data_IF_256876902090
#
_entry.id   IF_256876902090
#
_cell.length_a   1.000
_cell.length_b   1.000
_cell.length_c   1.000
_cell.angle_alpha   90.00
_cell.angle_beta   90.00
_cell.angle_gamma   90.00
#
_symmetry.space_group_name_H-M   'P 1'
#
loop_
_entity.id
_entity.type
_entity.pdbx_description
1 polymer ?
#
# COMPACT_ATOMS: atom_id res chain seq x y z
N UNK A 1 -19.28 -4.42 0.41
CA UNK A 1 -18.45 -3.77 -0.35
C UNK A 1 -17.00 -4.02 -0.93
N UNK A 2 -16.59 -3.79 -0.25
CA UNK A 2 -15.11 -4.27 -0.85
C UNK A 2 -14.67 -5.53 -1.24
N UNK A 3 -15.22 -6.58 -1.79
CA UNK A 3 -15.48 -7.31 -2.68
C UNK A 3 -15.68 -7.24 -3.93
N UNK A 4 -16.67 -6.31 -4.21
CA UNK A 4 -17.12 -5.62 -5.22
C UNK A 4 -16.06 -4.45 -6.11
N UNK A 5 -15.07 -4.37 -5.38
CA UNK A 5 -13.72 -3.44 -5.91
C UNK A 5 -13.11 -4.35 -6.83
N UNK A 6 -12.92 -5.87 -6.80
CA UNK A 6 -12.74 -6.70 -7.63
C UNK A 6 -12.82 -6.79 -8.87
N UNK A 7 -13.89 -5.75 -9.41
CA UNK A 7 -14.46 -5.95 -10.88
C UNK A 7 -13.82 -4.79 -11.48
N UNK A 8 -14.25 -4.67 -13.16
CA UNK A 8 -13.62 -3.62 -13.90
C UNK A 8 -14.11 -2.17 -13.40
N UNK A 9 -15.32 -2.45 -13.22
CA UNK A 9 -15.92 -0.90 -12.80
C UNK A 9 -15.78 -0.67 -11.25
N UNK A 10 -14.72 -1.22 -10.81
CA UNK A 10 -14.54 -1.43 -9.15
C UNK A 10 -13.64 -0.17 -8.37
N UNK A 11 -12.86 0.90 -10.09
CA UNK A 11 -12.16 2.02 -9.04
C UNK A 11 -12.59 3.07 -8.75
N UNK A 12 -14.35 3.38 -9.10
CA UNK A 12 -14.67 5.06 -8.21
C UNK A 12 -15.06 4.35 -7.07
N UNK A 13 -15.31 2.75 -6.73
CA UNK A 13 -15.34 2.35 -5.46
C UNK A 13 -14.55 2.25 -5.01
N UNK A 14 -13.25 1.92 -4.97
CA UNK A 14 -12.05 2.13 -4.32
C UNK A 14 -11.52 3.48 -3.95
N UNK A 15 -11.95 4.53 -5.04
CA UNK A 15 -11.71 6.25 -4.54
C UNK A 15 -12.58 6.44 -3.81
N UNK A 16 -14.03 6.31 -3.60
CA UNK A 16 -14.74 6.50 -2.54
C UNK A 16 -14.73 5.27 -1.19
N UNK A 17 -14.30 4.78 -1.11
CA UNK A 17 -13.91 3.83 -0.26
C UNK A 17 -12.67 4.55 0.81
N UNK A 18 -11.37 4.97 -0.17
CA UNK A 18 -10.51 6.06 0.01
C UNK A 18 -10.84 7.19 1.17
N UNK A 19 -11.61 7.79 0.24
CA UNK A 19 -11.86 9.01 0.66
C UNK A 19 -12.24 9.01 2.34
N UNK A 20 -13.42 8.17 2.25
CA UNK A 20 -14.21 7.62 3.35
C UNK A 20 -13.11 7.11 4.54
N UNK A 21 -12.73 6.17 4.13
CA UNK A 21 -11.30 6.12 4.89
C UNK A 21 -10.58 7.24 5.25
N UNK A 22 -10.05 8.12 4.61
CA UNK A 22 -9.36 9.12 4.89
C UNK A 22 -10.01 10.55 5.99
N UNK A 23 -11.90 10.66 5.51
CA UNK A 23 -12.76 11.24 6.28
C UNK A 23 -12.49 10.80 7.95
N UNK A 24 -12.61 9.26 7.89
CA UNK A 24 -13.23 8.79 8.93
C UNK A 24 -11.81 8.44 10.11
N UNK A 25 -10.32 8.13 9.61
CA UNK A 25 -9.03 8.05 10.48
C UNK A 25 -8.35 8.83 9.81
N UNK A 26 -8.63 9.93 9.39
CA UNK A 26 -8.02 10.74 9.07
C UNK A 26 -6.73 11.62 9.91
N UNK A 27 -7.48 11.35 11.11
CA UNK A 27 -6.92 11.74 12.13
C UNK A 27 -5.95 10.82 12.76
N UNK A 28 -5.89 9.51 12.69
CA UNK A 28 -5.29 8.25 13.16
C UNK A 28 -3.72 8.65 12.18
N UNK A 29 -4.25 8.27 10.45
CA UNK A 29 -3.31 8.33 9.54
C UNK A 29 -2.35 9.51 9.61
N UNK A 30 -2.42 10.38 10.11
CA UNK A 30 -1.64 11.67 9.91
C UNK A 30 -0.62 11.64 11.74
N UNK A 31 -1.20 10.67 12.45
CA UNK A 31 -0.30 10.63 14.26
C UNK A 31 0.66 9.66 13.57
N UNK A 32 0.37 8.61 12.53
CA UNK A 32 1.36 7.73 11.70
C UNK A 32 2.75 8.56 11.86
N UNK A 33 2.98 9.75 11.32
CA UNK A 33 4.05 10.41 10.71
C UNK A 33 4.64 10.07 9.74
N UNK A 34 3.92 9.15 8.79
CA UNK A 34 4.44 8.44 7.61
C UNK A 34 4.81 9.52 6.62
N UNK A 35 6.53 9.18 6.48
CA UNK A 35 7.40 9.50 4.83
C UNK A 35 6.62 9.34 3.64
N UNK A 36 6.13 8.44 3.43
CA UNK A 36 5.57 7.51 2.30
C UNK A 36 4.47 7.04 2.32
N UNK A 37 3.84 6.66 1.22
CA UNK A 37 2.22 5.49 1.30
C UNK A 37 3.33 4.26 0.50
N UNK A 38 3.09 3.23 0.25
CA UNK A 38 3.62 2.09 -0.67
C UNK A 38 1.86 1.40 -0.72
N UNK A 39 1.40 0.99 -1.59
CA UNK A 39 0.93 -0.05 -2.25
C UNK A 39 1.39 -1.08 -2.51
N UNK A 40 0.87 -2.32 -0.82
CA UNK A 40 0.95 -3.68 -0.65
C UNK A 40 1.08 -4.07 -2.76
N UNK A 41 2.16 -4.85 -3.17
CA UNK A 41 1.96 -5.13 -4.71
C UNK A 41 1.20 -6.48 -5.35
N UNK A 42 0.51 -6.69 -6.04
CA UNK A 42 0.15 -8.34 -6.65
C UNK A 42 1.94 -8.64 -7.35
N UNK A 43 1.51 -9.84 -7.70
CA UNK A 43 2.50 -10.45 -8.81
C UNK A 43 2.53 -10.28 -9.97
N UNK A 44 3.09 -9.87 -10.68
CA UNK A 44 3.37 -9.28 -12.33
C UNK A 44 2.41 -10.13 -13.33
N UNK A 45 2.17 -11.51 -12.81
CA UNK A 45 1.09 -12.57 -13.67
C UNK A 45 -0.20 -12.40 -13.23
N UNK A 46 -0.53 -11.39 -12.51
CA UNK A 46 -2.16 -11.09 -11.44
C UNK A 46 -2.08 -9.33 -12.59
N UNK A 47 -1.30 -8.75 -12.66
CA UNK A 47 -1.04 -7.35 -13.02
C UNK A 47 -1.69 -6.98 -14.54
N UNK A 48 -1.73 -7.98 -14.86
CA UNK A 48 -1.53 -8.30 -16.69
C UNK A 48 -3.10 -8.75 -17.11
N UNK A 49 -4.02 -9.34 -16.04
CA UNK A 49 -4.93 -10.33 -15.95
C UNK A 49 -6.72 -9.21 -15.77
N UNK A 50 -6.35 -8.41 -14.98
CA UNK A 50 -7.27 -7.94 -14.06
C UNK A 50 -7.56 -6.17 -14.35
N UNK A 51 -7.25 -5.72 -15.48
CA UNK A 51 -7.14 -3.98 -15.52
C UNK A 51 -7.30 -3.25 -14.48
N UNK A 52 -7.60 -3.56 -13.05
CA UNK A 52 -7.44 -2.39 -11.92
C UNK A 52 -7.07 -3.06 -10.40
N UNK A 53 -6.10 -2.38 -10.27
CA UNK A 53 -5.72 -2.93 -8.67
C UNK A 53 -5.85 -2.20 -7.77
N UNK A 54 -6.85 -2.50 -6.83
CA UNK A 54 -7.69 -1.40 -5.90
C UNK A 54 -6.15 -0.71 -4.27
N UNK A 55 -5.55 -1.26 -4.63
CA UNK A 55 -4.16 -0.91 -3.58
C UNK A 55 -3.52 0.18 -3.83
N UNK A 56 -3.79 0.14 -5.40
CA UNK A 56 -2.73 1.54 -5.60
C UNK A 56 -3.67 2.33 -5.59
N UNK A 57 -5.19 2.49 -6.01
CA UNK A 57 -5.63 3.45 -6.03
C UNK A 57 -6.06 3.85 -4.54
N UNK A 58 -6.23 3.30 -3.73
CA UNK A 58 -6.52 3.77 -2.29
C UNK A 58 -5.13 4.17 -1.69
N UNK A 59 -3.95 3.58 -2.08
CA UNK A 59 -2.79 4.40 -1.69
C UNK A 59 -2.73 6.19 -2.27
N UNK A 60 -2.68 6.08 -3.64
CA UNK A 60 -2.60 7.34 -4.44
C UNK A 60 -3.50 8.26 -3.53
N UNK A 61 -4.83 8.20 -2.96
CA UNK A 61 -5.47 8.86 -2.11
C UNK A 61 -5.68 9.22 -0.75
N UNK A 62 -5.07 8.11 -0.04
CA UNK A 62 -4.13 8.29 1.31
C UNK A 62 -3.01 9.37 1.28
N UNK A 63 -2.18 9.01 0.17
CA UNK A 63 -0.92 9.40 -0.15
C UNK A 63 -1.01 11.75 -0.29
N UNK A 64 -2.45 11.55 -0.86
CA UNK A 64 -3.30 12.93 -1.52
C UNK A 64 -3.88 13.34 -0.46
N UNK A 65 -4.20 12.96 0.65
CA UNK A 65 -4.97 13.33 1.88
C UNK A 65 -3.96 13.51 2.47
N UNK A 66 -2.70 12.80 2.94
CA UNK A 66 -1.93 13.27 4.05
C UNK A 66 -0.65 14.18 3.17
N UNK A 67 -0.54 14.08 2.09
CA UNK A 67 0.30 15.44 1.36
C UNK A 67 1.81 14.83 1.11
N UNK A 68 1.84 13.67 0.86
CA UNK A 68 3.43 12.92 1.38
C UNK A 68 3.43 11.83 -0.20
N UNK A 69 4.94 11.74 -0.42
CA UNK A 69 4.86 10.50 -1.84
C UNK A 69 3.66 9.33 -1.34
N UNK A 70 3.67 8.77 -2.89
CA UNK A 70 3.28 7.67 -3.07
C UNK A 70 3.83 6.10 -3.66
N UNK A 71 4.86 5.67 -3.53
CA UNK A 71 5.79 5.24 -3.48
C UNK A 71 5.86 4.11 -4.88
N UNK A 72 5.29 4.36 -6.01
CA UNK A 72 4.71 3.00 -6.95
C UNK A 72 5.83 2.19 -7.81
N UNK A 73 6.24 0.96 -7.01
CA UNK A 73 7.09 0.17 -7.62
C UNK A 73 8.45 -0.09 -6.97
N UNK A 74 8.91 0.51 -5.55
CA UNK A 74 9.61 0.67 -4.39
C UNK A 74 9.33 -1.16 -3.77
N UNK A 75 8.52 -1.10 -3.07
CA UNK A 75 8.41 -2.49 -3.14
C UNK A 75 7.72 -3.67 -4.08
N UNK A 76 8.27 -4.92 -4.64
CA UNK A 76 7.82 -5.63 -5.30
C UNK A 76 7.84 -6.69 -5.28
N UNK A 77 6.39 -7.24 -5.90
CA UNK A 77 6.53 -8.83 -5.41
C UNK A 77 7.18 -9.66 -6.84
N UNK A 78 7.63 -10.60 -6.29
CA UNK A 78 8.96 -11.13 -6.59
C UNK A 78 8.79 -12.39 -7.08
N UNK A 79 7.93 -13.24 -6.52
CA UNK A 79 7.52 -14.79 -6.51
C UNK A 79 6.28 -14.63 -6.17
N UNK A 80 5.71 -15.50 -7.39
CA UNK A 80 4.59 -16.21 -7.73
C UNK A 80 3.94 -17.00 -6.18
N UNK A 81 2.72 -16.07 -5.44
CA UNK A 81 2.13 -17.44 -4.12
C UNK A 81 0.81 -18.02 -4.87
N UNK A 82 0.62 -18.81 -4.36
CA UNK A 82 -0.51 -19.73 -3.99
C UNK A 82 -1.90 -19.00 -3.52
N UNK A 83 -2.81 -18.90 -4.17
CA UNK A 83 -3.81 -18.65 -3.52
C UNK A 83 -4.05 -18.73 -2.47
N UNK A 84 -4.82 -17.68 -1.51
CA UNK A 84 -4.41 -17.87 0.01
C UNK A 84 -5.83 -18.90 0.18
N UNK A 85 -6.91 -18.96 -0.48
CA UNK A 85 -7.83 -19.01 -0.44
C UNK A 85 -8.22 -20.46 0.44
N UNK A 86 -8.58 -21.26 1.16
CA UNK A 86 -8.73 -22.53 1.72
C UNK A 86 -6.78 -23.07 2.29
N UNK A 87 -6.36 -21.84 2.72
CA UNK A 87 -5.38 -22.32 3.56
C UNK A 87 -5.28 -21.87 4.45
N UNK A 88 -4.77 -22.53 5.63
CA UNK A 88 -4.29 -22.60 7.02
C UNK A 88 -3.23 -21.42 7.05
N UNK A 89 -3.41 -20.77 8.40
CA UNK A 89 -2.89 -19.85 8.65
C UNK A 89 -0.97 -19.91 8.31
N UNK A 90 -0.66 -20.88 8.82
CA UNK A 90 0.89 -21.23 8.73
C UNK A 90 1.68 -21.52 7.12
N UNK A 91 0.10 -21.96 6.93
CA UNK A 91 0.60 -22.14 5.49
C UNK A 91 0.59 -20.79 4.47
N UNK A 92 -0.37 -20.26 5.10
CA UNK A 92 -0.02 -18.41 4.27
C UNK A 92 1.35 -17.69 4.69
N UNK A 93 1.53 -18.08 6.06
CA UNK A 93 2.94 -17.04 6.14
C UNK A 93 3.91 -17.89 5.31
N UNK A 94 4.06 -19.39 5.20
CA UNK A 94 5.12 -19.87 4.02
C UNK A 94 4.96 -19.65 2.84
N UNK A 95 3.56 -19.59 2.29
CA UNK A 95 3.41 -18.85 1.19
C UNK A 95 3.75 -18.03 0.53
N UNK A 96 3.89 -16.61 1.14
CA UNK A 96 4.33 -15.44 1.32
C UNK A 96 5.92 -15.30 1.48
N UNK A 97 6.64 -16.04 2.06
CA UNK A 97 7.70 -15.84 2.88
C UNK A 97 8.74 -15.69 1.38
N UNK A 98 9.01 -14.68 1.92
CA UNK A 98 10.48 -13.77 0.75
C UNK A 98 10.13 -14.13 -0.96
N UNK A 99 8.61 -13.48 -0.96
CA UNK A 99 7.86 -13.02 -2.03
C UNK A 99 7.93 -11.46 -2.65
N UNK A 100 8.48 -11.29 -1.53
CA UNK A 100 8.65 -9.54 -2.15
C UNK A 100 10.41 -8.96 -1.49
N UNK A 101 10.64 -7.87 -2.83
CA UNK A 101 11.73 -7.25 -2.37
C UNK A 101 11.58 -5.83 -3.02
N UNK A 102 12.53 -4.86 -2.34
CA UNK A 102 12.80 -3.63 -2.81
C UNK A 102 13.51 -3.52 -4.07
N UNK A 103 12.74 -2.39 -4.59
CA UNK A 103 13.97 -2.26 -6.17
C UNK A 103 14.94 -1.33 -5.76
N UNK A 104 16.55 -1.56 -5.60
CA UNK A 104 17.52 -0.36 -6.13
C UNK A 104 17.41 0.45 -6.66
N UNK A 105 17.93 1.69 -6.25
CA UNK A 105 17.80 2.58 -7.23
C UNK A 105 16.24 3.47 -7.77
N UNK A 106 15.54 3.18 -7.07
CA UNK A 106 13.75 3.85 -7.16
C UNK A 106 13.83 5.21 -6.99
N UNK A 107 13.85 6.04 -8.08
CA UNK A 107 13.69 7.71 -7.98
C UNK A 107 12.14 7.90 -7.18
N UNK A 108 11.58 8.12 -6.62
CA UNK A 108 10.29 8.96 -6.08
C UNK A 108 10.27 9.72 -7.11
N UNK A 109 8.99 8.87 -8.32
CA UNK A 109 8.56 9.83 -9.19
C UNK A 109 7.56 10.56 -9.02
N UNK A 110 7.85 11.80 -8.03
CA UNK A 110 6.93 12.47 -8.12
C UNK A 110 5.79 12.38 -8.95
N UNK A 111 4.95 12.33 -9.26
CA UNK A 111 3.73 12.08 -10.51
C UNK A 111 2.72 13.87 -10.21
N UNK A 112 3.84 14.33 -11.01
CA UNK A 112 3.10 15.55 -11.27
C UNK A 112 1.74 15.40 -11.29
N UNK A 113 1.11 16.09 -10.39
CA UNK A 113 -0.35 16.35 -9.88
C UNK A 113 -1.22 16.77 -10.92
N UNK A 114 -1.09 16.36 -12.12
CA UNK A 114 -1.88 17.02 -13.24
C UNK A 114 -3.25 16.30 -13.71
N UNK A 115 -4.27 16.64 -12.54
CA UNK A 115 -5.57 16.65 -11.98
C UNK A 115 -6.23 17.82 -11.00
N UNK A 116 -6.81 18.49 -12.41
CA UNK A 116 -7.62 19.23 -11.75
C UNK A 116 -7.08 21.09 -11.13
N UNK A 117 -6.90 21.77 -11.37
CA UNK A 117 -6.86 22.97 -11.19
C UNK A 117 -6.28 23.63 -9.70
N UNK A 118 -5.15 23.41 -9.76
CA UNK A 118 -3.88 23.69 -8.53
C UNK A 118 -3.22 24.59 -9.55
N UNK A 119 -3.17 25.84 -8.93
CA UNK A 119 -2.46 27.05 -9.35
C UNK A 119 -0.72 26.76 -9.14
N UNK A 120 0.08 26.60 -10.28
CA UNK A 120 1.55 26.58 -9.40
C UNK A 120 1.82 27.34 -8.42
N UNK A 121 0.95 28.65 -7.62
CA UNK A 121 1.65 29.19 -6.78
C UNK A 121 1.13 28.31 -4.96
N UNK A 122 0.26 27.52 -5.28
CA UNK A 122 -0.72 27.20 -4.33
C UNK A 122 0.26 25.36 -3.79
N UNK A 123 1.19 25.27 -4.91
CA UNK A 123 2.49 23.75 -5.12
C UNK A 123 3.48 24.23 -3.97
N UNK A 124 3.77 25.62 -3.62
CA UNK A 124 5.16 26.13 -2.79
C UNK A 124 5.05 26.29 -1.52
N UNK A 125 3.91 25.66 -0.56
CA UNK A 125 3.71 25.48 0.47
C UNK A 125 4.26 24.20 1.44
N UNK A 126 4.43 23.24 0.18
CA UNK A 126 4.84 21.86 0.28
C UNK A 126 6.26 21.96 0.21
N UNK A 127 6.88 22.56 1.08
CA UNK A 127 8.56 22.45 1.09
C UNK A 127 9.61 21.45 1.42
N UNK A 128 9.21 19.90 1.08
CA UNK A 128 9.86 19.27 1.30
C UNK A 128 10.67 19.05 -0.13
N UNK A 129 11.77 19.37 -0.10
CA UNK A 129 12.91 19.27 -1.38
C UNK A 129 12.76 17.37 -0.44
N UNK A 130 12.28 16.90 -1.60
CA UNK A 130 12.57 15.44 -1.33
C UNK A 130 13.59 14.95 -2.28
N UNK A 131 15.01 15.03 -1.95
CA UNK A 131 16.10 14.75 -2.49
C UNK A 131 15.55 13.50 -3.09
N UNK A 132 16.23 12.75 -3.86
CA UNK A 132 16.11 11.40 -4.39
C UNK A 132 17.00 10.57 -3.59
N UNK A 133 16.08 9.58 -2.44
CA UNK A 133 16.65 8.54 -1.50
C UNK A 133 15.79 7.43 -2.10
N UNK A 134 17.02 6.64 -2.87
CA UNK A 134 17.30 5.38 -3.54
C UNK A 134 16.77 4.10 -2.84
N UNK A 135 16.17 4.48 -1.47
CA UNK A 135 16.61 3.65 -0.55
C UNK A 135 15.25 4.11 1.41
N UNK A 136 14.79 3.06 0.97
CA UNK A 136 13.30 2.96 1.98
C UNK A 136 14.06 3.31 3.85
N UNK A 137 15.35 3.09 3.72
CA UNK A 137 16.48 3.71 4.75
C UNK A 137 15.79 4.89 5.75
N UNK A 138 15.92 4.80 7.26
CA UNK A 138 15.63 5.17 7.81
C UNK A 138 13.39 6.40 7.66
N UNK A 139 12.82 5.83 6.94
CA UNK A 139 11.57 5.99 6.62
C UNK A 139 10.63 5.56 7.19
N UNK A 140 9.41 5.99 8.04
CA UNK A 140 8.09 5.71 8.36
C UNK A 140 7.23 5.69 7.43
N UNK A 141 7.01 4.05 7.12
CA UNK A 141 6.40 3.90 5.55
C UNK A 141 4.94 3.53 5.78
N UNK A 142 3.99 3.83 5.53
CA UNK A 142 2.39 3.77 5.46
C UNK A 142 2.09 2.45 4.40
N UNK A 143 2.42 1.26 4.29
CA UNK A 143 1.56 -0.01 3.71
C UNK A 143 0.08 0.18 3.08
N UNK A 144 -0.37 -0.09 2.14
CA UNK A 144 -2.03 0.16 2.04
C UNK A 144 -2.26 -1.49 1.10
N UNK A 145 -2.81 -2.04 1.82
CA UNK A 145 -4.01 -3.29 1.35
C UNK A 145 -5.33 -2.54 0.65
N UNK A 146 -6.32 -3.66 -0.13
CA UNK A 146 -7.53 -3.34 0.15
C UNK A 146 -8.40 -4.06 1.38
N UNK A 147 -7.64 -5.79 2.20
CA UNK A 147 -7.95 -6.23 2.93
C UNK A 147 -7.38 -7.22 3.90
N UNK A 148 -7.12 -6.67 5.24
CA UNK A 148 -6.40 -7.76 6.08
C UNK A 148 -7.21 -8.65 6.40
N UNK A 149 -6.37 -10.28 5.70
CA UNK A 149 -6.99 -11.18 6.10
C UNK A 149 -6.76 -11.92 7.49
N UNK A 150 -5.54 -12.86 7.24
CA UNK A 150 -4.31 -13.61 8.43
C UNK A 150 -3.04 -12.40 8.35
N UNK A 151 -3.13 -11.50 7.75
CA UNK A 151 -1.60 -10.49 8.03
C UNK A 151 0.02 -10.98 6.83
N UNK A 152 -0.28 -12.02 6.54
CA UNK A 152 0.76 -12.82 5.68
C UNK A 152 1.11 -11.87 5.10
N UNK A 153 0.45 -11.25 4.20
CA UNK A 153 1.05 -10.43 2.96
C UNK A 153 1.66 -9.42 3.80
N UNK A 154 0.68 -8.43 4.14
CA UNK A 154 1.47 -7.27 5.15
C UNK A 154 2.97 -7.67 5.79
N UNK A 155 2.92 -8.81 6.75
CA UNK A 155 3.61 -9.08 7.66
C UNK A 155 5.07 -9.32 6.50
N UNK A 156 5.14 -10.11 5.95
CA UNK A 156 5.89 -10.26 4.47
C UNK A 156 6.83 -8.90 4.29
N UNK A 157 5.80 -8.27 3.61
CA UNK A 157 5.81 -6.84 3.04
C UNK A 157 6.54 -5.20 3.92
N UNK A 158 6.07 -5.85 5.21
CA UNK A 158 6.87 -4.98 6.17
C UNK A 158 7.79 -5.70 6.81
N UNK A 159 8.33 -6.85 6.55
CA UNK A 159 9.72 -7.43 7.13
C UNK A 159 10.86 -7.14 6.32
N UNK A 160 10.14 -7.03 4.85
CA UNK A 160 11.07 -6.59 3.22
C UNK A 160 11.43 -5.24 3.59
N UNK A 161 10.60 -4.29 4.16
CA UNK A 161 10.90 -3.09 4.14
C UNK A 161 12.09 -2.64 5.55
N UNK A 162 11.63 -3.08 6.51
CA UNK A 162 11.93 -2.96 7.47
C UNK A 162 13.70 -3.67 7.04
N UNK A 163 13.70 -4.73 6.78
CA UNK A 163 15.17 -5.46 6.39
C UNK A 163 16.07 -4.48 5.31
N UNK A 164 15.28 -3.70 4.68
CA UNK A 164 15.91 -2.96 3.44
C UNK A 164 16.05 -1.17 4.40
N UNK A 165 16.29 -1.37 5.89
CA UNK A 165 16.19 0.23 6.33
C UNK A 165 15.46 0.83 6.58
N UNK A 166 13.60 0.76 6.53
CA UNK A 166 12.74 1.09 7.02
C UNK A 166 12.71 1.71 8.49
N UNK A 167 12.76 2.64 9.26
CA UNK A 167 12.04 2.94 10.77
C UNK A 167 11.12 2.08 11.05
N UNK A 168 10.27 2.79 10.82
CA UNK A 168 8.71 2.16 11.27
C UNK A 168 8.19 1.80 9.49
N UNK A 169 7.14 0.69 9.69
CA UNK A 169 6.17 0.35 9.09
C UNK A 169 4.61 0.28 9.40
N UNK A 170 3.75 0.65 9.27
CA UNK A 170 2.46 0.64 9.39
C UNK A 170 1.60 0.34 8.50
N UNK A 171 0.31 -0.22 8.54
CA UNK A 171 -0.61 -0.68 7.57
C UNK A 171 -1.71 -0.25 7.91
N UNK A 172 -2.44 0.04 6.32
CA UNK A 172 -3.66 1.05 6.49
C UNK A 172 -4.85 -0.56 5.14
N UNK A 173 -5.83 -0.74 6.15
CA UNK A 173 -6.59 -1.33 4.96
C UNK A 173 -7.97 -1.26 5.17
N UNK A 174 -8.85 -0.97 4.05
CA UNK A 174 -10.24 -0.97 4.01
C UNK A 174 -11.36 -1.66 4.54
N UNK A 175 -10.86 -2.93 5.23
CA UNK A 175 -11.92 -4.19 5.61
C UNK A 175 -10.48 -5.02 6.33
N UNK A 176 -10.88 -5.82 7.42
CA UNK A 176 -10.44 -6.73 8.08
C UNK A 176 -11.80 -8.01 8.06
N UNK A 177 -11.01 -9.16 7.74
CA UNK A 177 -11.80 -10.57 7.56
C UNK A 177 -11.97 -10.73 9.03
N UNK A 178 -13.24 -11.12 9.38
CA UNK A 178 -13.40 -11.22 10.93
C UNK A 178 -13.52 -12.92 10.51
N UNK A 179 -13.23 -13.50 11.62
CA UNK A 179 -12.82 -15.06 11.93
C UNK A 179 -12.09 -15.20 12.96
N UNK A 180 -12.77 -15.92 14.02
CA UNK A 180 -11.65 -16.41 15.43
C UNK A 180 -10.58 -17.75 14.85
N UNK A 181 -9.48 -16.61 14.94
CA UNK A 181 -7.93 -17.15 14.35
C UNK A 181 -7.16 -17.81 15.26
N UNK A 182 -7.88 -17.98 16.87
CA UNK A 182 -7.16 -18.88 17.80
C UNK A 182 -7.40 -20.57 17.91
N UNK A 183 -8.68 -20.86 16.89
CA UNK A 183 -8.66 -21.92 16.55
C UNK A 183 -7.88 -23.09 15.14
N UNK A 184 -6.52 -22.47 14.86
CA UNK A 184 -6.07 -23.22 14.17
C UNK A 184 -4.40 -22.90 14.73
N UNK A 185 -4.38 -22.97 16.13
CA UNK A 185 -3.25 -23.40 16.21
C UNK A 185 -2.66 -24.67 16.59
#
# INVERSE_FOLDING_TARGET
>A
AVLKTKTPDGDGLCVALARLLCLVRGGQLRQLNCDCVIPIPLHRSHAAARGTYGPEWIAREVARFLGIPCEFGLLRRIRKTKRQRGLKREARFRNVCGAFAVRAGFRTQLAEVLLGSVRPADVTRLGARVEPSDRVGGRRVLLVDDVLTTGATCHEAAKTLRKAGAAEVAVAVLARAQGDYSKIA
#
